data_IF_541705438863
#
_entry.id   IF_541705438863
#
_cell.length_a   1.000
_cell.length_b   1.000
_cell.length_c   1.000
_cell.angle_alpha   90.00
_cell.angle_beta   90.00
_cell.angle_gamma   90.00
#
_symmetry.space_group_name_H-M   'P 1'
#
loop_
_entity.id
_entity.type
_entity.pdbx_description
1 polymer ?
#
# COMPACT_ATOMS: atom_id res chain seq x y z
N UNK A 1 21.24 4.96 19.34
CA UNK A 1 20.51 3.54 18.73
C UNK A 1 19.46 5.05 17.42
N UNK A 2 20.26 4.89 16.38
CA UNK A 2 19.44 5.64 15.35
C UNK A 2 18.30 5.15 14.14
N UNK A 3 17.51 4.89 14.47
CA UNK A 3 16.33 3.90 14.03
C UNK A 3 16.78 4.00 12.29
N UNK A 4 16.69 3.18 11.25
CA UNK A 4 16.82 3.78 10.34
C UNK A 4 16.21 3.75 9.33
N UNK A 5 15.02 4.60 9.73
CA UNK A 5 13.51 4.30 8.27
C UNK A 5 14.63 5.47 7.17
N UNK A 6 15.65 5.04 6.50
CA UNK A 6 15.41 5.56 5.00
C UNK A 6 14.46 4.96 4.49
N UNK A 7 13.78 6.01 4.31
CA UNK A 7 12.35 5.73 3.25
C UNK A 7 12.62 5.18 1.44
N UNK A 8 13.09 4.14 1.51
CA UNK A 8 13.56 3.75 0.09
C UNK A 8 12.68 4.53 -0.67
N UNK A 9 12.43 5.62 -1.26
CA UNK A 9 11.32 6.16 -2.41
C UNK A 9 12.02 5.62 -3.51
N UNK A 10 11.08 4.61 -3.88
CA UNK A 10 11.35 3.45 -5.17
C UNK A 10 10.21 2.97 -5.76
N UNK A 11 10.26 2.88 -6.90
CA UNK A 11 8.91 2.61 -7.75
C UNK A 11 8.73 0.83 -7.08
N UNK A 12 7.01 1.27 -6.75
CA UNK A 12 6.33 -0.59 -6.72
C UNK A 12 5.92 -1.35 -8.22
N UNK A 13 6.21 -2.18 -8.46
CA UNK A 13 5.39 -3.24 -9.39
C UNK A 13 3.96 -2.88 -8.75
N UNK A 14 2.64 -3.49 -9.92
CA UNK A 14 1.92 -3.37 -10.12
C UNK A 14 1.43 -4.77 -9.17
N UNK A 15 2.67 -5.79 -9.93
CA UNK A 15 2.39 -6.99 -8.61
C UNK A 15 2.86 -7.15 -7.77
N UNK A 16 3.82 -6.19 -6.83
CA UNK A 16 4.04 -5.95 -6.18
C UNK A 16 3.03 -5.29 -4.77
N UNK A 17 2.25 -4.72 -5.31
CA UNK A 17 1.05 -3.74 -4.72
C UNK A 17 -0.01 -4.88 -4.54
N UNK A 18 -0.53 -5.72 -5.60
CA UNK A 18 -1.57 -6.87 -5.20
C UNK A 18 -0.75 -7.71 -4.47
N UNK A 19 -0.12 -8.11 -4.37
CA UNK A 19 0.88 -9.32 -3.55
C UNK A 19 0.03 -8.35 -1.84
N UNK A 20 0.71 -7.06 -1.18
CA UNK A 20 0.42 -6.47 -0.23
C UNK A 20 -1.19 -6.43 0.11
N UNK A 21 -1.92 -5.94 -0.82
CA UNK A 21 -2.95 -5.43 -0.45
C UNK A 21 -4.10 -7.06 -0.35
N UNK A 22 -3.44 -8.39 -1.18
CA UNK A 22 -4.74 -9.35 -1.32
C UNK A 22 -4.76 -9.22 -2.30
N UNK A 23 -4.18 -8.64 -3.49
CA UNK A 23 -5.37 -8.16 -4.57
C UNK A 23 -6.30 -7.54 -4.45
N UNK A 24 -6.35 -6.14 -3.69
CA UNK A 24 -7.50 -5.31 -3.35
C UNK A 24 -8.43 -6.32 -2.47
N UNK A 25 -8.38 -6.94 -2.02
CA UNK A 25 -9.70 -7.43 -1.18
C UNK A 25 -10.03 -6.40 -0.14
N UNK A 26 -11.43 -6.58 -0.54
CA UNK A 26 -12.35 -5.88 0.46
C UNK A 26 -11.74 -5.48 1.83
N UNK A 27 -11.89 -6.86 2.49
CA UNK A 27 -11.18 -6.56 3.62
C UNK A 27 -9.66 -5.82 4.64
N UNK A 28 -9.09 -5.46 3.35
CA UNK A 28 -8.13 -4.53 3.95
C UNK A 28 -8.26 -3.44 2.96
N UNK A 29 -9.50 -2.80 2.58
CA UNK A 29 -9.91 -1.62 2.16
C UNK A 29 -9.94 -0.60 3.81
N UNK A 30 -9.38 0.39 3.76
CA UNK A 30 -9.46 1.65 4.95
C UNK A 30 -10.75 2.56 4.85
N UNK A 31 -11.01 3.06 3.68
CA UNK A 31 -11.69 4.32 3.14
C UNK A 31 -12.16 4.18 1.85
N UNK A 32 -12.93 5.26 1.54
CA UNK A 32 -13.09 5.32 0.15
C UNK A 32 -13.40 7.37 0.23
N UNK A 33 -13.03 7.63 -0.72
CA UNK A 33 -13.31 8.79 -0.85
C UNK A 33 -13.59 9.52 -2.73
N UNK A 34 -14.02 10.79 -3.13
CA UNK A 34 -13.53 11.35 -4.46
C UNK A 34 -12.71 10.86 -5.57
N UNK A 35 -11.58 10.16 -4.83
CA UNK A 35 -10.20 9.58 -5.63
C UNK A 35 -10.31 8.25 -5.67
N UNK A 36 -11.46 7.36 -4.86
CA UNK A 36 -11.41 6.08 -4.87
C UNK A 36 -11.15 5.11 -3.32
N UNK A 37 -10.88 4.19 -3.39
CA UNK A 37 -10.95 3.02 -2.51
C UNK A 37 -9.03 2.94 -2.02
N UNK A 38 -8.97 3.49 -0.32
CA UNK A 38 -7.69 3.06 0.13
C UNK A 38 -7.98 1.77 0.99
N UNK A 39 -6.22 0.91 0.95
CA UNK A 39 -6.21 -0.20 0.91
C UNK A 39 -4.84 -0.57 1.97
N UNK A 40 -5.08 -0.76 2.93
CA UNK A 40 -3.63 -1.15 3.98
C UNK A 40 -2.54 -2.22 3.29
#
# INVERSE_FOLDING_TARGET
>A
LRGRLEKQTGYFTLKQIKAATKNFDAANKIGEGGFGPVYK
#
